data_IF_855551621408
#
_entry.id   IF_855551621408
#
_cell.length_a   1.000
_cell.length_b   1.000
_cell.length_c   1.000
_cell.angle_alpha   90.00
_cell.angle_beta   90.00
_cell.angle_gamma   90.00
#
_symmetry.space_group_name_H-M   'P 1'
#
loop_
_entity.id
_entity.type
_entity.pdbx_description
1 polymer ?
#
# COMPACT_ATOMS: atom_id res chain seq x y z
N UNK A 1 -13.90 7.74 -15.92
CA UNK A 1 -14.59 6.74 -14.39
C UNK A 1 -15.54 5.88 -14.95
N UNK A 2 -16.32 6.69 -15.44
CA UNK A 2 -17.77 6.05 -16.02
C UNK A 2 -17.21 4.75 -16.91
N UNK A 3 -16.74 5.32 -18.33
CA UNK A 3 -16.48 4.58 -19.13
C UNK A 3 -15.39 3.02 -18.39
N UNK A 4 -14.95 3.26 -17.04
CA UNK A 4 -14.19 2.05 -16.76
C UNK A 4 -14.99 1.49 -16.26
N UNK A 5 -16.36 2.03 -15.67
CA UNK A 5 -17.06 0.92 -14.74
C UNK A 5 -17.80 0.45 -15.83
N UNK A 6 -18.25 1.16 -16.89
CA UNK A 6 -18.91 0.65 -17.53
C UNK A 6 -18.21 -0.76 -18.97
N UNK A 7 -16.93 -1.06 -18.81
CA UNK A 7 -15.99 -1.99 -19.11
C UNK A 7 -16.03 -3.12 -17.59
N UNK A 8 -16.77 -2.90 -16.55
CA UNK A 8 -16.53 -3.83 -15.73
C UNK A 8 -15.66 -3.44 -14.47
N UNK A 9 -14.53 -2.84 -14.48
CA UNK A 9 -13.67 -1.86 -13.36
C UNK A 9 -14.85 -2.20 -12.57
N UNK A 10 -13.96 -3.23 -11.25
CA UNK A 10 -14.46 -3.41 -10.00
C UNK A 10 -14.52 -2.01 -8.91
N UNK A 11 -13.15 -1.26 -9.39
CA UNK A 11 -12.82 -0.25 -8.48
C UNK A 11 -12.45 1.42 -9.79
N UNK A 12 -12.44 2.60 -9.20
CA UNK A 12 -11.20 3.42 -9.63
C UNK A 12 -10.33 3.38 -8.78
N UNK A 13 -9.30 3.22 -8.95
CA UNK A 13 -7.89 2.81 -8.06
C UNK A 13 -6.79 3.83 -8.64
N UNK A 14 -6.79 5.43 -7.40
CA UNK A 14 -6.36 6.68 -7.38
C UNK A 14 -4.60 5.77 -6.62
N UNK A 15 -3.61 6.20 -7.67
CA UNK A 15 -2.30 5.74 -7.32
C UNK A 15 -1.29 6.67 -6.82
N UNK A 16 -1.06 7.47 -5.61
CA UNK A 16 -0.24 7.99 -5.41
C UNK A 16 -0.69 9.54 -5.87
N UNK A 17 -1.95 9.73 -5.49
CA UNK A 17 -2.60 10.81 -6.63
C UNK A 17 -2.69 11.68 -5.61
N UNK A 18 -2.05 12.74 -4.50
CA UNK A 18 -2.28 13.54 -3.29
C UNK A 18 -1.94 15.02 -3.77
N UNK A 19 -1.11 15.04 -4.79
CA UNK A 19 -0.91 16.44 -5.60
C UNK A 19 -1.90 16.39 -6.37
N UNK A 20 -2.80 15.79 -6.58
CA UNK A 20 -3.89 16.07 -8.11
C UNK A 20 -4.94 15.98 -7.29
N UNK A 21 -5.24 15.93 -5.83
CA UNK A 21 -6.67 15.74 -4.87
C UNK A 21 -7.75 16.49 -5.22
N UNK A 22 -7.22 17.71 -5.75
CA UNK A 22 -8.39 19.22 -5.86
C UNK A 22 -9.15 18.78 -7.22
N UNK A 23 -8.40 17.94 -8.26
CA UNK A 23 -8.94 17.94 -9.42
C UNK A 23 -9.33 16.51 -9.86
N UNK A 24 -9.07 15.74 -8.71
CA UNK A 24 -9.64 14.25 -8.87
C UNK A 24 -10.98 14.44 -7.70
N UNK A 25 -11.20 14.92 -6.70
CA UNK A 25 -12.50 15.43 -6.28
C UNK A 25 -13.26 15.98 -6.77
N UNK A 26 -13.08 16.78 -7.91
CA UNK A 26 -13.79 17.60 -8.17
C UNK A 26 -14.34 17.01 -9.99
N UNK A 27 -13.63 15.58 -9.87
CA UNK A 27 -14.09 14.80 -11.38
C UNK A 27 -14.56 13.80 -10.55
N UNK A 28 -14.36 13.03 -9.30
CA UNK A 28 -15.08 11.56 -8.64
C UNK A 28 -16.86 12.60 -8.51
N UNK A 29 -17.01 14.24 -8.14
CA UNK A 29 -18.02 14.60 -8.22
C UNK A 29 -19.09 14.51 -9.09
N UNK A 30 -18.21 14.82 -9.94
CA UNK A 30 -19.25 15.01 -11.56
C UNK A 30 -19.03 13.57 -12.10
N UNK A 31 -18.44 12.67 -11.90
CA UNK A 31 -18.52 10.92 -12.22
C UNK A 31 -19.60 10.66 -11.43
N UNK A 32 -20.22 11.07 -9.83
CA UNK A 32 -21.17 10.34 -9.90
C UNK A 32 -22.55 11.06 -10.00
N UNK A 33 -22.62 12.27 -10.34
CA UNK A 33 -23.73 12.96 -11.50
C UNK A 33 -24.55 11.88 -12.68
N UNK A 34 -23.30 11.51 -13.07
CA UNK A 34 -23.37 10.83 -14.13
C UNK A 34 -23.20 9.09 -13.96
N UNK A 35 -23.34 9.16 -13.08
CA UNK A 35 -23.78 7.30 -12.40
C UNK A 35 -22.76 6.47 -12.07
N UNK A 36 -21.82 7.10 -11.80
CA UNK A 36 -20.49 6.36 -10.73
C UNK A 36 -21.09 5.98 -10.04
N UNK A 37 -20.97 4.54 -9.45
CA UNK A 37 -21.25 3.81 -8.46
C UNK A 37 -20.00 2.32 -7.84
N UNK A 38 -19.13 2.71 -8.53
CA UNK A 38 -17.80 1.90 -7.84
C UNK A 38 -17.09 2.22 -6.98
N UNK A 39 -16.66 1.24 -6.25
CA UNK A 39 -15.85 1.75 -5.33
C UNK A 39 -14.58 2.65 -5.80
N UNK A 40 -13.77 3.70 -4.81
CA UNK A 40 -12.98 4.54 -4.88
C UNK A 40 -11.51 4.03 -4.12
N UNK A 41 -10.61 3.93 -4.50
CA UNK A 41 -9.42 3.02 -3.65
C UNK A 41 -8.35 4.32 -3.95
N UNK A 42 -7.97 4.25 -2.57
CA UNK A 42 -6.84 5.71 -2.42
C UNK A 42 -5.70 4.33 -2.29
N UNK A 43 -4.81 4.54 -3.00
CA UNK A 43 -3.47 3.65 -2.77
C UNK A 43 -2.29 4.43 -3.02
N UNK A 44 -1.87 4.59 -1.74
CA UNK A 44 -0.39 5.84 -0.97
C UNK A 44 0.23 5.10 -0.65
N UNK A 45 1.48 6.13 -0.54
CA UNK A 45 2.98 5.73 0.64
C UNK A 45 2.91 5.95 2.29
N UNK A 46 1.36 6.00 2.56
CA UNK A 46 1.03 6.08 4.07
C UNK A 46 1.67 7.44 4.37
N UNK A 47 2.12 8.49 3.78
CA UNK A 47 2.68 9.61 4.19
C UNK A 47 2.40 10.83 4.24
N UNK A 48 0.65 10.59 3.77
CA UNK A 48 0.19 11.81 3.63
C UNK A 48 -0.03 12.85 4.97
N UNK A 49 -0.31 13.41 4.97
CA UNK A 49 -0.39 14.29 6.55
C UNK A 49 -1.90 14.03 6.82
N UNK A 50 -2.45 14.06 8.06
CA UNK A 50 -3.67 13.88 8.28
C UNK A 50 -4.75 14.36 7.85
N UNK A 51 -4.47 15.44 7.69
CA UNK A 51 -5.78 16.78 7.81
C UNK A 51 -6.12 16.73 5.94
N UNK A 52 -4.73 15.75 4.91
CA UNK A 52 -5.23 15.62 3.86
C UNK A 52 -6.23 14.20 3.54
N UNK A 53 -6.26 13.23 4.65
CA UNK A 53 -6.99 12.36 4.46
C UNK A 53 -7.96 12.40 5.22
N UNK A 54 -8.14 13.68 5.90
CA UNK A 54 -9.51 13.77 6.54
C UNK A 54 -10.48 14.69 5.53
N UNK A 55 -10.14 14.91 4.69
CA UNK A 55 -10.67 15.58 3.38
C UNK A 55 -11.38 14.52 2.05
N UNK A 56 -10.52 13.42 2.55
CA UNK A 56 -11.04 12.29 1.77
C UNK A 56 -12.59 11.08 2.28
N UNK A 57 -12.51 11.86 3.57
CA UNK A 57 -14.31 10.89 4.34
C UNK A 57 -15.43 11.56 3.36
N UNK A 58 -15.53 9.85 3.13
CA UNK A 58 -16.88 9.67 2.64
C UNK A 58 -16.31 9.65 0.81
N UNK A 59 -15.19 10.34 0.41
CA UNK A 59 -15.07 9.95 -0.85
C UNK A 59 -14.43 8.75 -1.39
N UNK A 60 -13.32 8.90 -0.46
CA UNK A 60 -12.46 7.37 -0.81
C UNK A 60 -13.16 6.47 0.50
N UNK A 61 -13.40 4.57 -0.27
CA UNK A 61 -14.68 3.98 0.26
C UNK A 61 -13.01 3.20 0.82
N UNK A 62 -11.44 2.61 0.15
CA UNK A 62 -11.10 2.03 0.45
C UNK A 62 -9.47 2.35 0.26
N UNK A 63 -8.79 2.50 1.43
CA UNK A 63 -7.46 3.16 1.67
C UNK A 63 -6.69 1.70 1.50
N UNK A 64 -5.56 2.11 1.08
CA UNK A 64 -4.12 0.87 0.77
C UNK A 64 -2.74 1.87 0.72
N UNK A 65 -2.39 1.78 2.05
CA UNK A 65 -1.46 2.97 2.28
C UNK A 65 -0.41 1.56 2.64
N UNK A 66 0.71 1.96 2.18
CA UNK A 66 2.54 1.62 2.49
C UNK A 66 2.20 1.71 4.36
N UNK A 67 2.65 0.73 5.06
CA UNK A 67 3.38 1.15 6.21
C UNK A 67 4.71 0.82 6.11
N UNK A 68 5.65 1.66 5.11
CA UNK A 68 6.94 0.81 4.63
C UNK A 68 8.21 0.92 5.52
N UNK A 69 8.45 1.66 6.31
CA UNK A 69 9.19 1.48 7.84
C UNK A 69 8.72 2.23 9.39
N UNK A 70 9.56 0.86 10.31
CA UNK A 70 8.44 1.18 11.16
C UNK A 70 10.16 2.19 12.58
N UNK A 71 10.48 2.42 11.61
CA UNK A 71 11.45 3.55 12.20
C UNK A 71 11.83 4.73 11.68
N UNK A 72 11.91 5.94 11.74
CA UNK A 72 12.30 7.02 11.19
C UNK A 72 13.88 7.03 10.85
N UNK A 73 14.74 6.59 11.38
CA UNK A 73 16.19 6.24 10.93
C UNK A 73 16.37 5.34 9.61
N UNK A 74 15.37 4.24 9.25
CA UNK A 74 15.60 3.30 8.03
C UNK A 74 14.54 4.32 7.16
N UNK A 75 13.51 5.08 7.45
CA UNK A 75 12.94 5.95 6.38
C UNK A 75 13.21 7.35 5.72
N UNK A 76 14.40 8.13 6.88
CA UNK A 76 15.22 9.01 6.54
C UNK A 76 16.29 8.55 5.75
N UNK A 77 17.45 7.29 6.24
CA UNK A 77 18.16 6.64 5.41
C UNK A 77 17.95 6.16 3.78
N UNK A 78 16.36 5.81 3.39
CA UNK A 78 16.25 5.27 2.61
C UNK A 78 15.47 5.98 1.57
N UNK A 79 14.25 6.81 1.80
CA UNK A 79 13.31 7.77 1.87
C UNK A 79 13.62 9.36 1.74
N UNK A 80 14.59 9.47 3.04
CA UNK A 80 14.66 11.00 3.18
C UNK A 80 13.50 11.88 3.93
N UNK A 81 12.97 10.44 4.10
CA UNK A 81 11.51 10.99 5.30
C UNK A 81 11.74 10.89 6.62
N UNK A 82 12.45 12.03 7.87
CA UNK A 82 12.76 11.64 8.94
C UNK A 82 11.98 11.78 10.02
N UNK A 83 10.65 11.94 9.54
CA UNK A 83 9.14 12.12 10.20
C UNK A 83 8.20 10.86 10.31
N UNK A 84 8.84 10.02 9.17
CA UNK A 84 7.84 9.00 8.67
C UNK A 84 6.75 8.18 9.80
N UNK A 85 7.10 7.73 10.47
CA UNK A 85 6.64 6.69 11.59
C UNK A 85 5.55 7.73 11.95
N UNK A 86 5.58 8.97 12.58
CA UNK A 86 4.83 9.60 13.29
C UNK A 86 3.61 9.55 12.20
N UNK A 87 3.73 10.55 11.15
CA UNK A 87 2.69 11.05 9.75
C UNK A 87 2.17 9.80 9.62
N UNK A 88 2.75 8.94 9.04
CA UNK A 88 2.35 7.50 9.14
C UNK A 88 1.11 6.96 9.64
N UNK A 89 1.55 6.29 10.97
CA UNK A 89 0.71 6.00 12.21
C UNK A 89 -0.07 7.04 11.88
N UNK A 90 -0.42 8.37 11.90
CA UNK A 90 -1.32 9.13 12.11
C UNK A 90 -2.37 9.14 11.17
N UNK A 91 -1.28 9.28 9.85
CA UNK A 91 -2.62 8.79 8.69
C UNK A 91 -3.33 7.51 8.50
N UNK A 92 -2.62 6.51 8.68
CA UNK A 92 -2.91 5.12 8.75
C UNK A 92 -4.40 4.81 9.55
N UNK A 93 -4.50 5.58 11.28
CA UNK A 93 -5.38 5.63 11.96
C UNK A 93 -6.74 6.77 11.54
N UNK A 94 -6.33 7.55 10.84
CA UNK A 94 -7.68 8.54 10.18
C UNK A 94 -8.04 7.97 8.50
N UNK A 95 -7.31 7.03 8.07
CA UNK A 95 -7.88 6.65 7.35
C UNK A 95 -8.93 5.35 8.14
N UNK A 96 -8.27 4.11 8.87
CA UNK A 96 -8.86 3.47 9.83
C UNK A 96 -10.23 3.83 10.35
N UNK A 97 -10.04 5.13 10.71
CA UNK A 97 -11.14 5.67 11.30
C UNK A 97 -12.44 6.06 10.50
N UNK A 98 -12.40 6.23 9.06
CA UNK A 98 -13.10 6.82 7.96
C UNK A 98 -13.53 5.27 7.19
N UNK A 99 -12.79 4.33 7.27
CA UNK A 99 -13.74 3.65 6.45
C UNK A 99 -13.55 1.95 7.46
N UNK A 100 -13.13 1.92 8.45
CA UNK A 100 -13.02 0.53 9.18
C UNK A 100 -12.39 -0.40 8.74
N UNK A 101 -12.54 -1.79 9.70
CA UNK A 101 -12.26 -2.75 8.91
C UNK A 101 -12.63 -3.41 7.00
N UNK A 102 -11.73 -4.11 6.81
CA UNK A 102 -11.68 -4.46 5.16
C UNK A 102 -13.10 -5.66 5.16
N UNK A 103 -14.00 -5.06 4.16
CA UNK A 103 -15.31 -5.46 4.10
C UNK A 103 -15.53 -6.24 2.43
N UNK A 104 -15.42 -7.25 1.59
CA UNK A 104 -15.65 -8.03 0.42
C UNK A 104 -17.38 -8.12 0.36
N UNK A 105 -17.79 -8.54 -0.85
CA UNK A 105 -18.77 -9.03 -1.04
C UNK A 105 -18.89 -10.54 -1.41
N UNK A 106 -20.01 -11.25 -1.53
CA UNK A 106 -19.87 -12.31 -1.88
C UNK A 106 -19.27 -13.26 -2.45
N UNK A 107 -18.53 -12.79 -3.56
CA UNK A 107 -17.65 -12.89 -4.11
C UNK A 107 -16.12 -12.23 -4.23
N UNK A 108 -15.83 -12.17 -2.97
CA UNK A 108 -14.64 -11.46 -2.68
C UNK A 108 -14.11 -10.40 -3.00
N UNK A 109 -14.91 -9.63 -3.74
CA UNK A 109 -14.41 -8.10 -4.17
C UNK A 109 -14.66 -6.98 -3.10
N UNK A 110 -13.54 -6.29 -2.54
CA UNK A 110 -13.34 -5.31 -1.57
C UNK A 110 -13.63 -4.03 -2.08
N UNK A 111 -15.22 -3.37 -1.10
CA UNK A 111 -16.04 -2.51 -1.54
C UNK A 111 -15.70 -1.55 -0.45
N UNK A 112 -14.76 -1.84 0.70
CA UNK A 112 -14.83 -0.91 1.36
C UNK A 112 -13.91 -1.29 2.98
N UNK A 113 -13.02 -0.39 2.76
CA UNK A 113 -12.43 -0.64 4.53
C UNK A 113 -11.01 -0.07 4.33
N UNK A 114 -10.08 -0.49 5.16
CA UNK A 114 -8.24 -0.20 4.98
C UNK A 114 -7.84 -2.07 4.76
N UNK A 115 -6.63 -1.99 4.13
CA UNK A 115 -6.03 -2.93 3.93
C UNK A 115 -4.47 -2.16 3.65
N UNK A 116 -3.45 -2.62 5.17
CA UNK A 116 -2.41 -2.13 4.94
C UNK A 116 -1.19 -2.81 4.30
N UNK A 117 -0.60 -2.58 3.73
CA UNK A 117 0.30 -2.97 2.60
C UNK A 117 1.84 -2.66 3.07
N UNK A 118 2.77 -3.72 3.33
CA UNK A 118 4.20 -3.72 3.90
C UNK A 118 4.68 -4.73 3.26
N UNK A 119 6.15 -3.95 2.70
CA UNK A 119 7.21 -4.04 2.20
C UNK A 119 8.09 -5.02 2.46
N UNK A 120 8.56 -5.98 2.67
CA UNK A 120 9.73 -6.35 3.58
C UNK A 120 11.31 -6.28 2.86
N UNK A 121 11.57 -5.41 3.73
CA UNK A 121 12.98 -5.28 2.92
C UNK A 121 13.87 -5.88 3.42
N UNK A 122 15.29 -6.58 3.15
CA UNK A 122 16.44 -7.58 3.67
C UNK A 122 17.15 -6.81 4.13
N UNK A 123 17.24 -7.59 5.23
CA UNK A 123 17.84 -7.46 6.29
C UNK A 123 17.55 -6.51 7.60
N UNK A 124 16.32 -6.96 7.49
CA UNK A 124 15.37 -6.09 8.08
C UNK A 124 15.09 -4.48 8.38
N UNK A 125 15.87 -3.94 6.92
CA UNK A 125 16.05 -2.54 7.01
C UNK A 125 14.13 -1.84 6.79
N UNK A 126 13.24 -2.89 6.85
CA UNK A 126 11.85 -2.21 7.03
C UNK A 126 11.33 -2.05 8.58
N UNK A 127 12.37 -2.88 9.12
CA UNK A 127 11.82 -2.43 11.03
C UNK A 127 10.45 -2.89 10.84
N UNK A 128 10.45 -4.14 10.64
CA UNK A 128 8.82 -5.01 10.54
C UNK A 128 7.70 -5.54 11.38
N UNK A 129 9.21 -5.96 12.90
CA UNK A 129 8.55 -5.96 13.78
C UNK A 129 8.34 -5.13 14.40
N UNK A 130 8.38 -3.99 14.73
CA UNK A 130 7.85 -2.41 15.10
C UNK A 130 6.90 -2.44 14.38
N UNK A 131 6.60 -2.66 13.12
CA UNK A 131 5.16 -2.28 12.63
C UNK A 131 4.18 -2.93 13.10
N UNK A 132 4.60 -4.62 12.92
CA UNK A 132 3.67 -5.32 13.52
C UNK A 132 3.01 -5.04 15.35
N UNK A 133 4.55 -4.74 15.86
CA UNK A 133 4.60 -4.41 17.62
C UNK A 133 3.36 -3.11 17.88
N UNK A 134 3.22 -1.85 16.68
CA UNK A 134 2.61 -0.99 16.97
C UNK A 134 1.16 -1.01 16.64
N UNK A 135 1.04 -2.02 15.69
CA UNK A 135 -0.09 -2.32 14.83
C UNK A 135 -1.49 -2.85 15.91
N UNK A 136 -0.27 -3.99 16.85
CA UNK A 136 -1.37 -4.85 17.58
C UNK A 136 -1.78 -4.16 19.23
N UNK A 137 -0.79 -2.89 19.15
CA UNK A 137 -0.94 -2.44 20.60
C UNK A 137 -1.86 -0.94 20.02
N UNK A 138 -2.71 -0.79 18.79
CA UNK A 138 -3.63 0.35 18.09
C UNK A 138 -5.04 -0.15 17.90
N UNK A 139 -4.75 -1.89 17.18
CA UNK A 139 -5.38 -2.15 16.56
C UNK A 139 -5.95 -3.22 17.38
N UNK A 140 -7.27 -3.95 16.87
CA UNK A 140 -7.98 -5.12 17.08
C UNK A 140 -7.32 -6.09 15.59
N UNK A 141 -6.63 -7.17 15.43
CA UNK A 141 -6.00 -7.72 14.91
C UNK A 141 -6.79 -8.34 13.88
N UNK A 142 -8.04 -8.64 14.38
CA UNK A 142 -9.09 -9.19 13.15
C UNK A 142 -10.21 -7.88 12.20
N UNK A 143 -9.91 -6.37 12.84
CA UNK A 143 -10.12 -5.78 11.75
C UNK A 143 -9.53 -5.29 10.96
N UNK A 144 -7.56 -5.25 10.83
CA UNK A 144 -6.77 -5.16 10.10
C UNK A 144 -6.32 -6.17 9.09
N UNK A 145 -6.34 -6.05 7.85
CA UNK A 145 -5.71 -6.59 6.46
C UNK A 145 -4.51 -6.42 6.57
N UNK A 146 -3.76 -6.95 6.41
CA UNK A 146 -2.24 -7.23 5.91
C UNK A 146 -2.07 -7.36 4.50
N UNK A 147 -1.47 -6.91 3.52
CA UNK A 147 -0.26 -7.06 2.25
C UNK A 147 0.94 -7.41 2.35
N UNK A 148 1.08 -8.34 2.86
CA UNK A 148 2.83 -8.74 3.49
C UNK A 148 3.01 -9.06 1.80
N UNK A 149 4.31 -8.32 1.33
CA UNK A 149 4.68 -7.97 0.58
C UNK A 149 6.23 -8.87 -0.45
N UNK A 150 6.83 -8.93 -0.57
CA UNK A 150 8.22 -9.92 -0.72
C UNK A 150 8.83 -9.56 -1.83
N UNK A 151 8.36 -8.49 -2.79
CA UNK A 151 8.75 -8.11 -3.98
C UNK A 151 9.97 -6.96 -4.27
N UNK A 152 10.87 -6.62 -3.25
CA UNK A 152 11.88 -5.95 -2.89
C UNK A 152 12.65 -6.00 -4.03
N UNK A 153 13.19 -5.15 -5.29
CA UNK A 153 14.09 -5.34 -5.99
C UNK A 153 14.49 -4.14 -6.10
N UNK A 154 16.63 -4.54 -5.89
CA UNK A 154 17.58 -3.25 -5.73
C UNK A 154 17.36 -2.35 -7.25
N UNK A 155 17.29 -1.22 -7.11
CA UNK A 155 17.47 -0.47 -8.56
C UNK A 155 17.40 0.83 -8.26
N UNK A 156 18.18 1.43 -9.28
CA UNK A 156 18.86 2.73 -9.29
C UNK A 156 19.81 2.92 -8.13
N UNK A 157 19.36 3.63 -7.11
CA UNK A 157 20.50 3.95 -5.49
C UNK A 157 20.39 2.86 -5.27
N UNK A 158 19.42 2.35 -4.99
CA UNK A 158 19.81 1.06 -4.07
C UNK A 158 21.18 0.52 -3.93
N UNK A 159 22.10 0.06 -5.23
CA UNK A 159 23.56 -0.36 -5.16
C UNK A 159 24.16 0.19 -4.17
N UNK A 160 23.64 1.42 -3.97
CA UNK A 160 24.72 2.50 -3.10
C UNK A 160 24.52 2.04 -1.27
N UNK A 161 23.36 1.08 -1.23
CA UNK A 161 23.11 0.43 0.07
C UNK A 161 23.65 -0.68 0.22
N UNK A 162 24.72 -1.37 0.91
CA UNK A 162 24.80 -2.83 1.05
C UNK A 162 23.56 -3.46 1.71
N UNK A 163 22.89 -2.67 2.92
CA UNK A 163 21.73 -3.47 3.01
C UNK A 163 20.31 -3.92 2.84
N UNK A 164 20.19 -3.10 1.81
CA UNK A 164 18.82 -3.07 0.79
C UNK A 164 19.26 -3.46 -0.94
N UNK A 165 20.92 -3.60 -1.45
CA UNK A 165 21.16 -4.09 -2.10
C UNK A 165 20.79 -5.36 -3.23
N UNK A 166 20.02 -6.50 -2.62
CA UNK A 166 19.97 -7.54 -3.03
C UNK A 166 18.26 -7.85 -2.57
N UNK A 167 17.83 -9.11 -3.06
CA UNK A 167 16.83 -9.46 -2.45
C UNK A 167 16.21 -9.20 -1.49
N UNK A 168 15.05 -9.66 -0.79
CA UNK A 168 14.71 -10.22 0.51
C UNK A 168 14.88 -11.22 0.51
N UNK A 169 15.57 -12.52 1.72
CA UNK A 169 16.09 -13.64 1.51
C UNK A 169 14.39 -14.40 2.29
N UNK A 170 14.28 -15.79 1.91
CA UNK A 170 13.01 -16.60 2.06
C UNK A 170 13.26 -16.72 3.88
N UNK A 171 14.19 -16.50 4.36
CA UNK A 171 14.48 -16.79 6.29
C UNK A 171 13.82 -15.48 6.50
N UNK A 172 14.22 -14.10 5.96
CA UNK A 172 13.56 -13.18 6.59
C UNK A 172 12.21 -13.05 6.44
N UNK A 173 12.19 -12.78 5.20
CA UNK A 173 11.07 -12.83 5.05
C UNK A 173 9.41 -14.07 6.00
N UNK A 174 10.00 -15.01 5.75
CA UNK A 174 9.07 -16.18 6.74
C UNK A 174 9.36 -15.45 7.74
N UNK A 175 10.11 -15.26 9.12
CA UNK A 175 10.01 -14.79 10.20
C UNK A 175 9.21 -13.44 10.15
N UNK A 176 9.43 -12.73 9.63
CA UNK A 176 8.52 -11.75 9.59
C UNK A 176 6.50 -11.80 9.35
N UNK A 177 6.60 -13.18 8.03
CA UNK A 177 5.20 -13.30 8.00
C UNK A 177 4.57 -13.92 9.23
N UNK A 178 5.54 -15.04 9.93
CA UNK A 178 5.15 -15.83 11.00
C UNK A 178 5.04 -14.71 12.36
N UNK A 179 5.49 -13.57 12.36
CA UNK A 179 5.90 -12.67 13.39
C UNK A 179 4.39 -11.93 13.33
N UNK A 180 3.70 -11.51 12.22
CA UNK A 180 2.47 -11.05 11.98
C UNK A 180 1.32 -12.45 12.22
N UNK A 181 1.38 -13.24 11.24
CA UNK A 181 0.45 -13.92 11.83
C UNK A 181 0.23 -14.84 13.12
N UNK A 182 1.41 -14.83 14.29
CA UNK A 182 1.31 -14.89 15.56
C UNK A 182 0.66 -13.80 16.25
N UNK A 183 1.17 -13.02 15.50
CA UNK A 183 -0.31 -11.77 16.18
C UNK A 183 -1.13 -11.70 15.90
N UNK A 184 -1.82 -12.77 15.27
CA UNK A 184 -3.47 -12.45 14.95
C UNK A 184 -4.23 -11.87 13.31
N UNK A 185 -3.10 -11.19 12.84
CA UNK A 185 -3.49 -10.57 11.45
C UNK A 185 -3.56 -11.30 10.54
N UNK A 186 -4.64 -10.94 9.46
CA UNK A 186 -4.99 -12.12 8.47
C UNK A 186 -4.90 -10.51 7.34
N UNK A 187 -4.46 -11.71 6.42
CA UNK A 187 -4.98 -10.66 4.65
C UNK A 187 -3.93 -11.86 3.30
N UNK A 188 -3.24 -10.97 2.91
CA UNK A 188 -2.52 -11.27 1.96
C UNK A 188 -0.93 -11.20 2.30
N UNK A 189 -0.56 -12.68 2.19
CA UNK A 189 1.25 -12.96 2.05
C UNK A 189 1.62 -13.82 1.31
N UNK A 190 2.51 -13.15 0.60
CA UNK A 190 2.88 -13.67 -0.41
C UNK A 190 4.15 -14.41 -0.30
N UNK A 191 4.36 -15.41 -1.50
CA UNK A 191 5.58 -16.59 -1.80
C UNK A 191 6.75 -15.80 -2.10
N UNK A 192 7.80 -15.91 -1.88
CA UNK A 192 8.83 -15.06 -2.21
C UNK A 192 9.56 -16.27 -3.53
N UNK A 193 9.01 -17.13 -3.74
CA UNK A 193 9.27 -18.25 -4.90
C UNK A 193 8.50 -17.58 -6.17
N UNK A 194 7.22 -16.71 -6.17
CA UNK A 194 6.75 -16.79 -7.13
C UNK A 194 7.13 -15.16 -8.11
N UNK A 195 7.65 -14.17 -7.48
CA UNK A 195 8.08 -13.02 -8.00
C UNK A 195 8.60 -13.34 -9.18
N UNK A 196 7.91 -12.93 -10.62
CA UNK A 196 7.70 -12.75 -11.60
C UNK A 196 8.73 -11.56 -11.87
N UNK A 197 10.16 -11.51 -12.84
CA UNK A 197 10.65 -10.20 -13.35
C UNK A 197 9.86 -9.70 -14.36
N UNK A 198 9.03 -9.74 -15.02
CA UNK A 198 8.41 -9.34 -15.75
C UNK A 198 7.99 -7.33 -16.08
N UNK A 199 7.60 -7.49 -14.50
CA UNK A 199 7.25 -6.27 -14.27
C UNK A 199 8.31 -5.26 -14.16
N UNK A 200 9.71 -5.46 -14.33
CA UNK A 200 11.00 -4.16 -13.83
C UNK A 200 11.02 -3.68 -14.92
N UNK A 201 10.71 -2.06 -14.47
CA UNK A 201 11.05 -0.75 -15.45
C UNK A 201 12.43 -0.86 -15.76
N UNK A 202 12.83 -1.28 -17.18
CA UNK A 202 14.15 -0.82 -17.59
C UNK A 202 14.39 0.57 -17.72
N UNK A 203 14.92 1.24 -16.54
CA UNK A 203 15.18 3.18 -16.78
C UNK A 203 16.38 3.32 -17.82
N UNK A 204 16.92 2.18 -18.35
CA UNK A 204 17.79 2.78 -19.59
C UNK A 204 17.39 2.57 -21.03
N UNK A 205 16.19 2.14 -21.11
CA UNK A 205 15.89 1.66 -22.51
C UNK A 205 14.51 2.41 -22.42
N UNK A 206 14.43 3.55 -22.89
CA UNK A 206 13.49 3.97 -23.43
C UNK A 206 11.82 2.71 -24.30
N UNK A 207 11.02 2.91 -23.41
CA UNK A 207 10.09 1.63 -23.95
C UNK A 207 9.57 2.30 -25.14
N UNK A 208 9.44 1.53 -26.44
CA UNK A 208 8.41 1.90 -27.70
C UNK A 208 7.09 1.46 -27.77
N UNK A 209 7.01 0.05 -26.95
CA UNK A 209 5.65 -0.91 -26.23
C UNK A 209 4.95 -0.53 -25.14
N UNK A 210 3.89 -0.37 -24.75
CA UNK A 210 3.14 -0.29 -23.37
C UNK A 210 3.71 -1.81 -22.70
N UNK A 211 3.80 -1.15 -21.37
CA UNK A 211 3.72 -2.73 -20.37
C UNK A 211 2.57 -3.29 -20.30
N UNK A 212 2.35 -3.99 -21.68
CA UNK A 212 0.35 -4.59 -21.35
C UNK A 212 1.59 -6.36 -20.87
N UNK A 213 0.84 -6.65 -19.54
CA UNK A 213 1.13 -7.93 -19.54
C UNK A 213 0.43 -9.12 -19.47
N UNK A 214 0.78 -9.38 -20.80
CA UNK A 214 0.52 -10.59 -21.64
C UNK A 214 1.05 -11.74 -21.39
N UNK A 215 0.91 -12.43 -20.75
CA UNK A 215 1.81 -14.02 -20.83
C UNK A 215 1.66 -14.92 -21.92
#
# INVERSE_FOLDING_TARGET
>A
MVALQEQGCHNINLVTATHFLPWIIRALYEGTKMGLTIPVVYNCGGYEVPETIAILGGIVDIFLPDMKYGTNKTAFLYSHADDYVEINRAAVREMFRQVGPLRTDDNGIAYRGLCIRHLVLPNDQSSSYEICSYLKSVFDPQDITISLMAQYKPVYKACDFALINHPVSEEIYESVKESFLSAGFEGFYQEVRDLDNNFLINFKKRKEEPLTGKS
#
